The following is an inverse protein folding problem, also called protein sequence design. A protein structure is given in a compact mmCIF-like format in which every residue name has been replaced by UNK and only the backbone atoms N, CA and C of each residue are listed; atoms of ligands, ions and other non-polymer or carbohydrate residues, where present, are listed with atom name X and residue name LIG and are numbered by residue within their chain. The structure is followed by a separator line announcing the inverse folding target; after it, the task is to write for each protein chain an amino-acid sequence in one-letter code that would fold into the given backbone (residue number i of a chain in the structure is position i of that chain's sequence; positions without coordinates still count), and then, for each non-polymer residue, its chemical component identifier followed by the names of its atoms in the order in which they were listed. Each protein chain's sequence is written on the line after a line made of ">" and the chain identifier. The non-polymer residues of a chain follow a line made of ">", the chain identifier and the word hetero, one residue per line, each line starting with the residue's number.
data_IF_790847454548
#
_entry.id   IF_790847454548
#
_cell.length_a   1.000
_cell.length_b   1.000
_cell.length_c   1.000
_cell.angle_alpha   90.00
_cell.angle_beta   90.00
_cell.angle_gamma   90.00
#
_symmetry.space_group_name_H-M   'P 1'
#
loop_
_entity.id
_entity.type
_entity.pdbx_description
1 polymer ?
#
# COMPACT_ATOMS: atom_id res chain seq x y z
N UNK A 1 27.59 -2.89 -3.03
CA UNK A 1 27.64 -3.24 -1.84
C UNK A 1 26.36 -4.27 -1.29
N UNK A 2 26.42 -5.06 -1.47
CA UNK A 2 24.82 -6.47 -0.69
C UNK A 2 23.92 -5.37 0.36
N UNK A 3 22.71 -5.47 -0.54
CA UNK A 3 21.67 -4.98 0.35
C UNK A 3 21.58 -6.59 1.21
N UNK A 4 21.04 -6.34 2.28
CA UNK A 4 20.73 -7.98 2.95
C UNK A 4 19.20 -8.04 3.21
N UNK A 5 19.54 -9.42 2.43
CA UNK A 5 18.32 -9.95 1.66
C UNK A 5 17.91 -10.65 3.12
N UNK A 6 17.08 -9.97 3.72
CA UNK A 6 16.32 -10.26 4.66
C UNK A 6 15.03 -11.53 4.89
N UNK A 7 14.92 -12.10 6.11
CA UNK A 7 13.94 -13.11 6.07
C UNK A 7 12.25 -12.35 5.98
N UNK A 8 11.23 -12.67 6.51
CA UNK A 8 10.05 -12.20 6.06
C UNK A 8 10.05 -11.67 8.00
N UNK A 9 10.82 -13.07 8.49
CA UNK A 9 10.54 -12.49 9.75
C UNK A 9 11.60 -11.22 10.27
N UNK A 10 12.28 -11.64 9.54
CA UNK A 10 13.42 -10.16 9.84
C UNK A 10 13.33 -8.68 9.46
N UNK A 11 12.34 -9.21 8.12
CA UNK A 11 11.38 -7.97 7.91
C UNK A 11 9.88 -6.94 8.85
N UNK A 12 9.45 -8.59 9.19
CA UNK A 12 8.89 -8.10 9.92
C UNK A 12 8.87 -7.17 11.24
N UNK A 13 10.35 -7.44 12.20
CA UNK A 13 10.55 -7.08 13.08
C UNK A 13 11.59 -5.33 12.79
N UNK A 14 11.39 -5.28 11.50
CA UNK A 14 11.88 -3.93 11.78
C UNK A 14 10.50 -2.93 11.34
N UNK A 15 9.69 -3.35 10.87
CA UNK A 15 8.66 -2.70 10.08
C UNK A 15 8.02 -2.32 11.89
N UNK A 16 7.92 -3.33 12.59
CA UNK A 16 7.47 -3.45 14.48
C UNK A 16 8.41 -1.81 14.86
N UNK A 17 9.35 -1.89 14.66
CA UNK A 17 10.75 -0.88 15.36
C UNK A 17 10.59 0.31 14.26
N UNK A 18 9.54 0.56 13.39
CA UNK A 18 9.12 1.95 12.61
C UNK A 18 10.45 1.79 11.56
N UNK A 19 10.77 0.80 10.74
CA UNK A 19 11.56 0.94 9.67
C UNK A 19 11.52 0.40 8.32
N UNK A 20 11.35 0.89 7.25
CA UNK A 20 10.87 0.84 5.94
C UNK A 20 11.58 -0.50 5.39
N UNK A 21 10.64 -1.02 5.14
CA UNK A 21 10.91 -2.62 4.14
C UNK A 21 9.90 -2.86 3.00
N UNK A 22 10.78 -2.84 1.84
CA UNK A 22 9.95 -2.97 0.19
C UNK A 22 9.59 -4.42 0.57
N UNK A 23 8.52 -4.49 0.01
CA UNK A 23 8.11 -6.18 -0.65
C UNK A 23 7.17 -6.14 -1.49
N UNK A 24 6.87 -7.39 -2.15
CA UNK A 24 6.71 -7.59 -3.56
C UNK A 24 4.83 -7.75 -3.16
N UNK A 25 4.14 -7.29 -4.05
CA UNK A 25 2.86 -7.44 -4.14
C UNK A 25 2.47 -8.21 -5.66
N UNK A 26 1.44 -9.09 -6.07
CA UNK A 26 0.78 -8.98 -7.18
C UNK A 26 0.67 -8.01 -8.14
N UNK A 27 0.90 -6.60 -7.80
CA UNK A 27 0.40 -5.69 -8.54
C UNK A 27 1.83 -5.10 -8.87
N UNK A 28 2.35 -4.37 -7.97
CA UNK A 28 3.83 -3.96 -7.81
C UNK A 28 4.63 -4.07 -6.63
N UNK A 29 5.66 -4.13 -6.59
CA UNK A 29 6.28 -3.36 -5.31
C UNK A 29 6.01 -2.74 -3.98
N UNK A 30 5.87 -2.87 -3.13
CA UNK A 30 5.40 -1.49 -1.71
C UNK A 30 6.29 -1.08 -1.03
N UNK A 31 6.33 -0.17 -1.06
CA UNK A 31 7.28 0.26 0.25
C UNK A 31 6.32 0.30 1.50
N UNK A 32 6.85 -0.19 2.15
CA UNK A 32 5.97 -0.30 3.64
C UNK A 32 6.48 0.08 4.98
N UNK A 33 5.49 0.70 5.79
CA UNK A 33 5.69 1.15 7.14
C UNK A 33 4.90 0.60 7.91
N UNK A 34 4.82 0.61 9.33
CA UNK A 34 3.69 0.48 10.51
C UNK A 34 3.00 1.66 10.01
N UNK A 35 1.68 1.27 9.27
CA UNK A 35 0.25 2.20 9.42
C UNK A 35 0.12 3.15 10.38
N UNK A 36 0.77 2.16 12.26
CA UNK A 36 0.11 3.09 13.59
C UNK A 36 0.94 4.02 14.00
N UNK A 37 2.55 4.00 13.34
CA UNK A 37 3.00 5.11 13.78
C UNK A 37 3.83 6.02 12.78
N UNK A 38 3.06 7.29 13.48
CA UNK A 38 3.71 8.41 12.81
C UNK A 38 4.96 8.46 11.89
N UNK A 39 5.85 8.32 12.89
CA UNK A 39 7.32 9.05 12.92
C UNK A 39 7.47 7.65 10.84
N UNK A 40 6.97 6.34 11.19
CA UNK A 40 7.24 5.41 10.27
C UNK A 40 6.75 6.04 8.79
N UNK A 41 5.27 5.91 8.78
CA UNK A 41 4.93 6.32 7.91
C UNK A 41 5.52 8.16 7.47
N UNK A 42 5.78 9.05 8.29
CA UNK A 42 6.73 9.82 7.63
C UNK A 42 7.76 9.72 6.89
N UNK A 43 8.35 8.72 6.88
CA UNK A 43 9.90 8.22 6.66
C UNK A 43 9.10 7.97 5.10
N UNK A 44 8.37 7.12 5.32
CA UNK A 44 7.57 7.14 3.54
C UNK A 44 7.65 8.16 2.11
N UNK A 45 6.80 9.19 3.52
CA UNK A 45 7.11 10.76 2.41
C UNK A 45 7.83 11.42 2.19
N UNK A 46 9.24 11.24 3.69
CA UNK A 46 10.32 11.79 2.83
C UNK A 46 10.97 11.44 2.22
N UNK A 47 11.09 10.16 1.88
CA UNK A 47 12.08 8.98 0.97
C UNK A 47 11.61 9.04 -0.03
N UNK A 48 10.53 9.20 -0.41
CA UNK A 48 9.40 8.94 -1.76
C UNK A 48 9.54 10.50 -2.69
N UNK A 49 9.90 11.67 -1.65
CA UNK A 49 9.41 13.04 -2.04
C UNK A 49 8.10 13.07 -2.36
N UNK A 50 6.85 12.35 -1.67
CA UNK A 50 5.68 12.25 -1.55
C UNK A 50 5.12 13.30 -1.08
N UNK A 51 3.83 14.26 -2.09
CA UNK A 51 3.21 15.23 -0.86
C UNK A 51 2.00 14.16 0.12
N UNK A 52 2.09 14.41 1.34
CA UNK A 52 1.57 14.54 2.46
C UNK A 52 -0.17 14.67 2.11
N UNK A 53 -0.96 15.01 0.60
CA UNK A 53 -2.23 15.43 0.84
C UNK A 53 -2.74 13.85 0.22
N UNK A 54 -1.84 12.99 -0.31
CA UNK A 54 -1.92 11.57 -1.00
C UNK A 54 -1.95 10.57 0.16
N UNK A 55 -2.87 9.97 0.54
CA UNK A 55 -3.24 9.21 1.18
C UNK A 55 -2.71 7.73 0.65
N UNK A 56 -2.22 6.88 1.81
CA UNK A 56 -1.35 5.88 1.77
C UNK A 56 -2.06 4.36 1.68
N UNK A 57 -2.38 3.42 1.30
CA UNK A 57 -2.90 2.16 1.20
C UNK A 57 -2.32 1.09 2.44
N UNK A 58 -2.90 1.08 3.63
CA UNK A 58 -3.20 0.25 4.28
C UNK A 58 -3.20 -1.46 3.91
N UNK A 59 -2.17 -2.21 4.02
CA UNK A 59 -1.98 -3.42 3.64
C UNK A 59 -2.71 -4.21 4.79
N UNK A 60 -2.80 -5.30 4.49
CA UNK A 60 -3.55 -6.43 6.05
C UNK A 60 -3.25 -8.03 5.22
N UNK A 61 -2.95 -8.69 5.94
CA UNK A 61 -3.36 -10.47 5.76
C UNK A 61 -4.59 -11.01 4.99
N UNK A 62 -5.38 -10.27 5.74
CA UNK A 62 -7.19 -11.34 5.52
C UNK A 62 -8.10 -9.58 5.59
N UNK A 63 -9.32 -10.28 5.27
CA UNK A 63 -10.22 -9.07 4.73
C UNK A 63 -10.93 -9.19 6.34
N UNK A 64 -11.30 -10.54 7.24
CA UNK A 64 -11.61 -10.46 8.48
C UNK A 64 -10.33 -9.18 9.30
N UNK A 65 -9.44 -9.39 9.38
CA UNK A 65 -8.37 -8.17 9.71
C UNK A 65 -9.11 -6.96 9.32
N UNK A 66 -8.76 -6.51 8.37
CA UNK A 66 -9.58 -5.43 7.71
C UNK A 66 -10.61 -5.15 7.97
N UNK A 67 -11.44 -5.68 8.49
CA UNK A 67 -12.89 -5.12 9.05
C UNK A 67 -12.96 -4.58 10.21
N UNK A 68 -11.31 -4.71 10.98
CA UNK A 68 -11.35 -3.86 12.20
C UNK A 68 -10.93 -2.46 12.23
N UNK A 69 -10.67 -2.39 10.84
CA UNK A 69 -9.62 -0.75 10.60
C UNK A 69 -10.99 0.36 10.46
N UNK A 70 -11.66 -0.25 9.23
CA UNK A 70 -12.85 0.46 8.80
C UNK A 70 -14.32 0.17 9.05
N UNK A 71 -15.07 0.84 8.92
CA UNK A 71 -16.61 0.78 8.92
C UNK A 71 -17.54 0.47 7.65
N UNK A 72 -16.75 -0.91 7.21
CA UNK A 72 -17.35 -1.64 6.02
C UNK A 72 -19.19 -1.47 5.88
N UNK A 73 -19.61 -1.32 5.13
CA UNK A 73 -21.02 -1.90 4.63
C UNK A 73 -20.85 -3.15 4.37
N UNK A 74 -22.40 -3.95 4.33
CA UNK A 74 -22.71 -5.05 4.20
C UNK A 74 -22.35 -5.44 2.67
N UNK A 75 -22.37 -4.78 1.84
CA UNK A 75 -21.71 -4.80 0.34
C UNK A 75 -20.50 -4.50 0.04
N UNK A 76 -19.98 -3.88 0.72
CA UNK A 76 -18.66 -3.67 0.70
C UNK A 76 -18.22 -5.07 1.77
N UNK A 77 -18.39 -5.63 2.60
CA UNK A 77 -17.55 -6.77 2.93
C UNK A 77 -18.17 -7.59 2.06
N UNK A 78 -19.31 -8.31 1.30
CA UNK A 78 -19.37 -9.51 0.57
C UNK A 78 -18.47 -9.32 -0.57
N UNK A 79 -18.25 -7.46 -0.79
CA UNK A 79 -17.23 -8.11 -2.34
C UNK A 79 -16.00 -7.92 -2.07
N UNK A 80 -15.43 -7.63 -0.45
CA UNK A 80 -13.78 -7.98 -0.29
C UNK A 80 -13.95 -8.85 0.25
N UNK A 81 -15.00 -10.05 0.66
CA UNK A 81 -14.46 -11.09 0.24
C UNK A 81 -14.84 -12.30 -0.57
N UNK A 82 -15.04 -11.74 -1.91
CA UNK A 82 -15.38 -11.99 -3.16
C UNK A 82 -13.99 -11.63 -3.29
N UNK A 83 -13.35 -10.44 -3.44
CA UNK A 83 -12.46 -9.94 -4.10
C UNK A 83 -10.67 -9.76 -3.66
N UNK A 84 -10.82 -9.99 -2.18
CA UNK A 84 -9.69 -10.13 -1.26
C UNK A 84 -9.61 -11.91 -1.23
N UNK A 85 -7.80 -12.64 -1.20
CA UNK A 85 -7.02 -11.43 -1.77
C UNK A 85 -6.64 -11.24 -3.18
N UNK A 86 -6.17 -9.79 -3.07
CA UNK A 86 -6.39 -9.27 -4.80
C UNK A 86 -5.88 -7.76 -4.63
N UNK A 87 -5.70 -7.40 -5.96
CA UNK A 87 -5.49 -6.02 -6.83
C UNK A 87 -6.85 -5.17 -6.63
N UNK A 88 -7.27 -5.26 -5.20
CA UNK A 88 -8.46 -4.25 -5.28
C UNK A 88 -8.53 -3.60 -3.35
N UNK A 89 -8.31 -2.60 -3.86
CA UNK A 89 -8.53 -1.48 -2.68
C UNK A 89 -9.68 -1.17 -1.99
N UNK A 90 -9.57 -1.09 -1.21
CA UNK A 90 -11.48 -0.37 -1.05
C UNK A 90 -10.68 1.03 0.31
N UNK A 91 -11.73 2.19 -0.32
CA UNK A 91 -11.66 3.05 0.61
C UNK A 91 -13.04 2.87 1.57
N UNK A 92 -12.85 3.06 2.47
CA UNK A 92 -13.91 3.04 3.87
C UNK A 92 -13.97 3.96 4.60
N UNK A 93 -14.81 4.74 5.28
CA UNK A 93 -14.96 5.03 6.61
C UNK A 93 -14.12 4.48 7.94
N UNK A 94 -12.97 5.35 8.24
CA UNK A 94 -12.56 4.83 9.65
C UNK A 94 -13.50 4.45 10.39
N UNK A 95 -13.16 3.22 11.09
CA UNK A 95 -13.88 2.60 12.25
C UNK A 95 -13.82 3.57 13.56
N UNK A 96 -14.59 3.36 14.34
CA UNK A 96 -14.40 4.23 15.54
C UNK A 96 -12.70 4.42 16.60
N UNK A 97 -12.34 3.13 16.67
CA UNK A 97 -11.22 3.10 17.35
C UNK A 97 -9.80 2.24 16.15
N UNK A 98 -9.86 3.33 15.09
CA UNK A 98 -8.76 2.98 13.67
C UNK A 98 -7.52 3.29 14.63
N UNK A 99 -6.84 2.27 14.76
CA UNK A 99 -5.18 3.08 14.87
C UNK A 99 -4.49 3.63 13.88
N UNK A 100 -4.67 3.61 12.57
CA UNK A 100 -4.12 3.95 11.11
C UNK A 100 -3.68 5.52 11.64
N UNK A 101 -2.71 5.67 11.96
CA UNK A 101 -2.06 7.21 11.54
C UNK A 101 -2.79 8.27 10.89
N UNK A 102 -3.34 9.60 11.02
CA UNK A 102 -4.18 10.18 10.47
C UNK A 102 -2.79 10.99 9.14
N UNK A 103 -1.41 10.94 9.11
CA UNK A 103 -0.79 11.15 8.11
C UNK A 103 -1.10 10.01 7.30
N UNK A 104 -0.93 8.86 7.63
CA UNK A 104 -1.63 7.20 6.27
C UNK A 104 -2.78 8.11 5.76
N UNK A 105 -3.15 8.41 6.19
CA UNK A 105 -4.95 8.82 5.53
C UNK A 105 -4.86 10.49 5.36
N UNK A 106 -3.95 10.86 5.10
CA UNK A 106 -3.72 12.53 4.77
C UNK A 106 -5.19 13.45 5.29
N UNK A 107 -5.59 12.97 6.26
CA UNK A 107 -5.95 13.39 7.71
C UNK A 107 -7.70 13.63 7.43
N UNK A 108 -8.05 12.55 6.73
CA UNK A 108 -9.04 12.32 5.79
C UNK A 108 -9.74 11.46 6.73
N UNK A 109 -11.19 11.55 6.94
CA UNK A 109 -12.11 10.38 8.19
C UNK A 109 -12.07 9.05 6.87
N UNK A 110 -11.55 9.17 6.18
CA UNK A 110 -11.52 7.58 5.78
C UNK A 110 -10.14 6.54 5.81
N UNK A 111 -10.44 5.61 5.08
CA UNK A 111 -8.68 4.49 5.61
C UNK A 111 -8.96 4.16 4.14
N UNK A 112 -7.70 4.03 2.82
CA UNK A 112 -7.79 3.07 2.08
C UNK A 112 -6.98 1.25 2.22
N UNK A 113 -7.69 0.59 2.08
CA UNK A 113 -7.31 -1.06 2.64
C UNK A 113 -7.07 -1.83 1.62
N UNK A 114 -6.28 -2.61 1.84
CA UNK A 114 -6.13 -3.72 0.62
C UNK A 114 -5.72 -5.15 1.29
N UNK A 115 -5.86 -5.81 0.78
CA UNK A 115 -5.30 -7.28 1.08
C UNK A 115 -4.79 -7.92 -0.01
N UNK A 116 -3.55 -8.52 -0.10
CA UNK A 116 -2.93 -8.22 -1.45
C UNK A 116 -2.86 -10.07 -1.63
N UNK A 117 -2.81 -10.28 -2.61
CA UNK A 117 -2.58 -12.03 -3.41
C UNK A 117 -1.16 -12.26 -3.70
N UNK A 118 -0.12 -12.45 -2.34
CA UNK A 118 1.60 -12.31 -2.75
C UNK A 118 2.22 -13.28 -1.43
N UNK A 119 2.13 -14.87 -1.73
CA UNK A 119 2.76 -15.32 -0.54
C UNK A 119 3.97 -14.77 0.41
N UNK A 120 4.55 -13.90 -0.17
CA UNK A 120 5.46 -13.35 0.51
C UNK A 120 5.04 -11.73 1.31
N UNK A 121 4.28 -11.10 0.69
CA UNK A 121 3.23 -10.19 1.36
C UNK A 121 2.78 -10.80 2.46
N UNK A 122 1.98 -12.10 2.47
CA UNK A 122 0.99 -12.45 2.86
C UNK A 122 1.78 -12.72 4.38
N UNK A 123 2.74 -13.82 4.43
CA UNK A 123 3.76 -13.97 5.49
C UNK A 123 4.32 -12.73 6.33
N UNK A 124 4.58 -11.77 5.44
CA UNK A 124 5.19 -10.62 6.06
C UNK A 124 4.28 -9.89 6.79
N UNK A 125 3.14 -9.62 6.11
CA UNK A 125 2.00 -8.91 7.23
C UNK A 125 1.20 -9.67 7.96
N UNK A 126 0.91 -10.98 7.79
CA UNK A 126 0.79 -12.51 9.49
C UNK A 126 2.04 -11.79 10.23
N UNK A 127 3.09 -11.90 9.82
CA UNK A 127 4.16 -12.13 11.20
C UNK A 127 4.24 -10.49 11.70
N UNK A 128 3.84 -9.37 10.96
CA UNK A 128 4.32 -8.19 11.54
C UNK A 128 3.03 -7.74 12.93
N UNK A 129 2.06 -8.75 12.11
CA UNK A 129 0.75 -8.17 13.01
C UNK A 129 0.23 -6.68 13.33
N UNK A 130 0.62 -6.17 12.38
CA UNK A 130 0.22 -4.72 12.14
C UNK A 130 -0.73 -3.98 10.46
N UNK A 131 -1.22 -3.39 10.75
CA UNK A 131 -1.53 -2.51 9.41
C UNK A 131 -0.21 -1.87 8.92
N UNK A 132 0.03 -2.44 7.36
CA UNK A 132 1.30 -1.87 6.37
C UNK A 132 1.22 -0.87 6.01
N UNK A 133 1.30 0.47 5.90
CA UNK A 133 0.97 1.29 4.75
C UNK A 133 2.07 1.53 3.75
N UNK A 134 1.49 0.99 2.71
CA UNK A 134 2.97 0.53 1.47
C UNK A 134 2.31 1.32 0.23
N UNK A 135 2.65 2.89 -0.27
CA UNK A 135 2.58 2.79 -1.39
C UNK A 135 3.79 2.18 -2.61
N UNK A 136 3.69 2.15 -3.82
CA UNK A 136 5.03 1.95 -4.68
C UNK A 136 5.95 1.99 -4.18
N UNK A 137 7.05 1.59 -4.56
CA UNK A 137 8.01 1.33 -4.43
C UNK A 137 9.19 2.12 -4.84
N UNK A 138 8.82 3.42 -5.57
CA UNK A 138 9.39 4.03 -6.19
C UNK A 138 9.14 5.62 -5.58
N UNK A 139 10.40 6.89 -6.59
CA UNK A 139 9.99 8.35 -6.19
C UNK A 139 9.21 8.54 -6.66
N UNK A 140 8.62 9.75 -5.76
CA UNK A 140 7.52 9.88 -6.46
C UNK A 140 7.49 10.44 -8.11
N UNK A 141 6.18 10.18 -8.86
CA UNK A 141 6.35 10.39 -10.24
C UNK A 141 7.36 9.80 -11.40
N UNK A 142 8.05 8.86 -10.16
CA UNK A 142 8.67 8.06 -11.34
C UNK A 142 7.28 6.39 -11.72
N UNK A 143 8.01 5.03 -12.15
CA UNK A 143 7.15 4.08 -12.66
C UNK A 143 7.07 3.64 -11.42
N UNK A 144 6.30 2.65 -11.38
CA UNK A 144 6.29 2.06 -10.18
C UNK A 144 7.04 0.40 -10.51
N UNK A 145 7.54 -0.05 -9.33
CA UNK A 145 8.39 -1.13 -9.93
C UNK A 145 7.33 -2.66 -9.59
N UNK A 146 8.06 -3.22 -10.59
CA UNK A 146 7.56 -4.42 -10.54
C UNK A 146 8.70 -5.38 -10.31
N UNK A 147 10.12 -5.30 -10.28
CA UNK A 147 11.07 -6.05 -10.17
C UNK A 147 11.72 -6.04 -9.14
N UNK A 148 12.45 -6.33 -8.04
CA UNK A 148 13.56 -6.53 -6.91
C UNK A 148 14.32 -5.71 -7.41
N UNK A 149 15.13 -5.32 -8.76
CA UNK A 149 15.81 -4.66 -9.46
C UNK A 149 15.48 -2.84 -9.35
N UNK A 150 14.41 -2.90 -9.96
CA UNK A 150 13.59 -1.69 -10.06
C UNK A 150 14.05 -0.77 -8.34
N UNK A 151 13.25 -1.72 -7.09
CA UNK A 151 13.82 -0.90 -6.33
C UNK A 151 14.96 -1.09 -5.69
N UNK A 152 15.90 -1.96 -5.91
CA UNK A 152 17.77 -1.62 -5.73
C UNK A 152 18.22 -0.11 -6.27
N UNK A 153 17.36 -0.12 -7.52
CA UNK A 153 17.62 1.02 -8.74
C UNK A 153 17.51 2.81 -7.79
N UNK A 154 16.15 2.52 -7.11
CA UNK A 154 15.54 3.44 -6.60
C UNK A 154 16.13 4.10 -5.06
N UNK A 155 15.97 2.87 -4.28
CA UNK A 155 16.08 3.20 -2.99
C UNK A 155 17.52 2.90 -2.66
N UNK A 156 17.87 1.28 -3.20
CA UNK A 156 19.39 0.84 -2.71
C UNK A 156 19.90 0.74 -1.48
N UNK A 157 20.87 1.73 -0.57
CA UNK A 157 20.74 1.02 0.72
C UNK A 157 19.80 2.04 2.00
N UNK A 158 19.22 2.80 0.47
CA UNK A 158 18.35 3.99 1.53
C UNK A 158 17.57 3.27 2.58
N UNK A 159 16.87 2.41 2.39
CA UNK A 159 15.74 1.57 3.04
C UNK A 159 16.44 0.50 3.43
N UNK A 160 15.71 -0.61 4.52
CA UNK A 160 16.34 -1.36 5.73
C UNK A 160 16.03 -2.24 5.61
N UNK A 161 14.96 -2.44 4.07
CA UNK A 161 15.21 -4.29 3.89
C UNK A 161 14.27 -4.51 2.41
N UNK A 162 14.44 -5.09 1.86
CA UNK A 162 13.96 -5.59 0.28
C UNK A 162 13.90 -6.59 0.30
N UNK A 163 12.52 -6.96 0.37
CA UNK A 163 12.59 -8.62 0.58
C UNK A 163 11.81 -8.97 -1.51
N UNK A 164 12.69 -10.33 -1.53
CA UNK A 164 12.78 -10.82 -2.39
C UNK A 164 11.77 -11.66 -2.76
N UNK A 165 10.54 -11.74 -3.98
CA UNK A 165 9.48 -12.16 -4.22
C UNK A 165 9.04 -12.74 -5.69
N UNK A 166 10.42 -12.70 -6.67
CA UNK A 166 9.98 -12.43 -7.92
C UNK A 166 9.58 -11.32 -8.74
N UNK A 167 9.24 -11.58 -10.10
CA UNK A 167 8.42 -10.50 -10.82
C UNK A 167 6.60 -10.50 -10.24
N UNK A 168 6.29 -8.77 -10.24
CA UNK A 168 5.14 -8.58 -10.31
C UNK A 168 3.94 -9.29 -11.34
N UNK A 169 3.24 -9.94 -11.11
CA UNK A 169 2.01 -10.71 -12.14
C UNK A 169 1.36 -9.66 -13.27
N UNK A 170 0.96 -8.99 -12.06
CA UNK A 170 -0.12 -7.42 -13.01
C UNK A 170 0.60 -6.57 -13.89
N UNK A 171 1.43 -6.19 -12.83
CA UNK A 171 1.89 -4.84 -12.75
C UNK A 171 1.88 -3.58 -13.17
N UNK A 172 0.04 -3.35 -12.52
CA UNK A 172 -0.09 -2.23 -12.48
C UNK A 172 -0.69 -2.09 -11.22
N UNK A 173 -1.16 -0.84 -10.56
CA UNK A 173 -1.48 -0.71 -9.71
C UNK A 173 -3.14 -0.93 -9.34
N UNK A 174 -3.67 -1.36 -8.06
CA UNK A 174 -4.19 -1.81 -7.43
C UNK A 174 -5.71 -0.75 -8.22
N UNK A 175 -7.18 -1.41 -8.30
CA UNK A 175 -8.22 -0.42 -8.50
C UNK A 175 -8.35 0.05 -7.28
N UNK A 176 -9.34 0.87 -7.07
CA UNK A 176 -9.52 1.66 -5.72
C UNK A 176 -11.03 1.68 -6.14
N UNK A 177 -11.67 0.94 -5.26
CA UNK A 177 -12.99 1.30 -4.97
C UNK A 177 -13.63 2.08 -3.76
N UNK A 178 -14.20 3.08 -3.86
CA UNK A 178 -14.54 4.36 -2.78
C UNK A 178 -15.93 3.74 -2.25
N UNK A 179 -16.29 3.57 -0.64
CA UNK A 179 -17.25 3.06 -0.44
C UNK A 179 -17.77 3.97 1.15
N UNK A 180 -17.20 4.91 1.00
CA UNK A 180 -16.84 6.16 1.72
C UNK A 180 -18.41 6.69 2.01
N UNK A 181 -18.93 7.00 0.67
CA UNK A 181 -20.49 7.26 0.07
C UNK A 181 -21.58 6.30 0.25
N UNK A 182 -22.38 6.71 -0.09
CA UNK A 182 -23.89 6.30 -0.06
C UNK A 182 -23.79 5.32 -1.52
N UNK A 183 -23.31 5.49 -2.79
CA UNK A 183 -23.11 5.05 -3.86
C UNK A 183 -21.44 4.64 -3.83
N UNK A 184 -20.88 3.52 -4.64
CA UNK A 184 -19.50 3.16 -4.38
C UNK A 184 -19.06 3.71 -6.20
N UNK A 185 -17.80 4.43 -5.66
CA UNK A 185 -17.15 4.75 -6.72
C UNK A 185 -16.27 4.39 -6.95
N UNK A 186 -15.43 4.28 -8.58
CA UNK A 186 -14.26 3.83 -8.76
C UNK A 186 -12.99 5.33 -9.45
N UNK A 187 -12.79 5.54 -7.97
CA UNK A 187 -12.33 7.18 -8.06
C UNK A 187 -10.98 7.16 -9.57
N UNK A 188 -10.03 6.10 -9.32
CA UNK A 188 -8.75 6.27 -9.83
C UNK A 188 -8.81 6.20 -11.37
N UNK A 189 -9.56 5.61 -11.83
CA UNK A 189 -9.80 4.68 -13.22
C UNK A 189 -9.82 6.28 -14.37
N UNK A 190 -10.64 7.58 -13.56
CA UNK A 190 -10.07 8.25 -14.20
C UNK A 190 -9.19 9.15 -14.55
N UNK A 191 -8.54 9.44 -13.49
CA UNK A 191 -7.31 10.26 -13.01
C UNK A 191 -6.19 9.77 -13.64
N UNK A 192 -5.87 8.27 -13.80
CA UNK A 192 -4.33 7.73 -14.29
C UNK A 192 -5.02 8.06 -16.52
N UNK A 193 -6.02 7.89 -16.27
CA UNK A 193 -6.30 7.78 -18.06
C UNK A 193 -6.09 9.80 -18.72
N UNK A 194 -6.30 10.61 -17.80
CA UNK A 194 -6.11 12.29 -17.77
C UNK A 194 -4.71 12.33 -17.36
N UNK A 195 -4.00 11.81 -16.85
CA UNK A 195 -2.25 12.25 -16.29
C UNK A 195 -1.54 11.70 -17.65
N UNK A 196 -2.15 11.44 -18.28
CA UNK A 196 -1.56 10.70 -19.77
C UNK A 196 -1.77 11.38 -20.47
N UNK A 197 -2.43 11.96 -21.23
CA UNK A 197 -3.19 13.11 -21.64
C UNK A 197 -2.56 14.21 -21.68
N UNK A 198 -1.33 14.18 -22.80
CA UNK A 198 -0.68 15.85 -22.96
C UNK A 198 -1.41 16.92 -23.03
N UNK A 199 -1.15 17.85 -23.16
CA UNK A 199 -2.36 19.24 -23.08
C UNK A 199 -1.94 19.11 -25.11
N UNK A 200 -1.46 18.22 -25.76
CA UNK A 200 -0.74 19.00 -27.20
C UNK A 200 -2.00 17.67 -28.15
N UNK A 201 -3.16 17.03 -27.33
CA UNK A 201 -4.07 16.43 -27.93
C UNK A 201 -5.47 17.35 -27.68
N UNK A 202 -5.59 18.60 -27.60
CA UNK A 202 -6.47 18.96 -27.23
C UNK A 202 -6.76 20.07 -28.62
N UNK A 203 -7.65 18.93 -29.55
CA UNK A 203 -7.92 19.84 -31.03
C UNK A 203 -9.41 19.83 -30.95
#
# INVERSE_FOLDING_TARGET
>A
MNLPYKTTKEASNLLREGELVAFPTETVYGLGADATNDKAVAKIFEIKGRPQFNPLISHLPTAQHAFEFGAFSEIAKQLASMLWPGPITFVVPRSNNCPISWLASAGLETVAIRVPDHPVAKELLERANIPVAAPSANISGRISPTRLSHVQEEFGSNISSILEGGDCKVGLESTVLDFSGTIPIIPVSYTHLRAHETPEHRV
#
